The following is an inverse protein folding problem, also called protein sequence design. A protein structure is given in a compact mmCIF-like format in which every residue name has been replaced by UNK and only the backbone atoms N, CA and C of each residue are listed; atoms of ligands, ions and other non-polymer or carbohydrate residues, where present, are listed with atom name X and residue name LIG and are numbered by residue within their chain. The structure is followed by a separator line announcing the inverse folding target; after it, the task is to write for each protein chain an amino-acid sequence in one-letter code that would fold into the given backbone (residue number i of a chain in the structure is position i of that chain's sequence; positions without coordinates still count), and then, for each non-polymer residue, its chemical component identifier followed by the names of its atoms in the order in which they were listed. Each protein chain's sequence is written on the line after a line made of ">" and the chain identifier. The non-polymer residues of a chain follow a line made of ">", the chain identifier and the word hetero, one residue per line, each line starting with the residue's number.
data_IF_840356339855
#
_entry.id   IF_840356339855
#
_cell.length_a   1.000
_cell.length_b   1.000
_cell.length_c   1.000
_cell.angle_alpha   90.00
_cell.angle_beta   90.00
_cell.angle_gamma   90.00
#
_symmetry.space_group_name_H-M   'P 1'
#
loop_
_entity.id
_entity.type
_entity.pdbx_description
1 polymer ?
#
# COMPACT_ATOMS: atom_id res chain seq x y z
N UNK A 1 7.10 3.92 -2.01
CA UNK A 1 8.67 5.22 -2.50
C UNK A 1 7.67 6.62 -2.15
N UNK A 2 8.50 6.95 -1.29
CA UNK A 2 8.03 8.17 -0.88
C UNK A 2 7.49 9.02 -1.66
N UNK A 3 6.77 9.82 -2.09
CA UNK A 3 5.98 10.40 -2.92
C UNK A 3 7.17 12.40 -2.69
N UNK A 4 8.09 12.03 -3.81
CA UNK A 4 8.73 13.37 -3.91
C UNK A 4 7.97 14.44 -5.01
N UNK A 5 7.54 15.30 -4.68
CA UNK A 5 7.26 16.90 -5.41
C UNK A 5 7.91 16.52 -6.99
N UNK A 6 9.55 16.46 -6.72
CA UNK A 6 10.28 16.63 -8.03
C UNK A 6 10.06 15.20 -9.06
N UNK A 7 9.56 14.03 -8.39
CA UNK A 7 10.08 12.61 -9.24
C UNK A 7 9.26 11.91 -9.33
N UNK A 8 8.36 11.96 -8.43
CA UNK A 8 6.75 11.07 -8.19
C UNK A 8 5.53 11.76 -8.03
N UNK A 9 5.09 12.29 -8.72
CA UNK A 9 3.64 13.23 -7.96
C UNK A 9 2.67 13.04 -9.47
N UNK A 10 2.60 12.43 -10.50
CA UNK A 10 2.17 12.58 -11.37
C UNK A 10 1.08 10.78 -11.38
N UNK A 11 -0.01 11.55 -11.83
CA UNK A 11 -1.28 10.53 -12.20
C UNK A 11 -1.53 9.03 -10.86
N UNK A 12 -1.22 9.77 -9.83
CA UNK A 12 -1.45 8.82 -8.22
C UNK A 12 -3.09 9.26 -8.15
N UNK A 13 -2.82 10.40 -7.95
CA UNK A 13 -4.22 10.96 -7.54
C UNK A 13 -4.72 12.14 -8.83
N UNK A 14 -5.89 13.16 -8.40
CA UNK A 14 -5.49 14.36 -8.58
C UNK A 14 -4.72 15.43 -8.28
N UNK A 15 -4.32 16.45 -8.92
CA UNK A 15 -3.06 17.26 -8.43
C UNK A 15 -3.63 18.14 -6.92
N UNK A 16 -4.95 18.28 -6.80
CA UNK A 16 -5.27 18.92 -5.88
C UNK A 16 -5.46 18.13 -4.40
N UNK A 17 -5.76 16.84 -4.77
CA UNK A 17 -5.66 15.63 -3.56
C UNK A 17 -4.49 15.13 -3.04
N UNK A 18 -3.42 15.48 -4.15
CA UNK A 18 -1.75 14.88 -4.21
C UNK A 18 -1.37 16.39 -3.56
N UNK A 19 -1.87 17.47 -3.56
CA UNK A 19 -1.38 18.59 -2.55
C UNK A 19 -1.61 18.66 -1.14
N UNK A 20 -3.22 18.22 -0.92
CA UNK A 20 -3.32 17.51 0.52
C UNK A 20 -2.63 16.51 1.08
N UNK A 21 -1.87 15.48 0.33
CA UNK A 21 -0.94 14.28 0.89
C UNK A 21 0.18 15.55 0.90
N UNK A 22 0.81 15.97 0.14
CA UNK A 22 2.06 17.21 0.65
C UNK A 22 2.20 17.82 1.49
N UNK A 23 1.17 18.89 2.08
CA UNK A 23 0.92 19.60 3.01
C UNK A 23 0.75 19.17 4.49
N UNK A 24 0.27 17.65 4.45
CA UNK A 24 0.44 17.22 5.80
C UNK A 24 1.34 15.76 5.91
N UNK A 25 2.54 15.87 4.85
CA UNK A 25 3.27 14.57 5.52
C UNK A 25 3.89 14.53 6.81
N UNK A 26 3.75 15.49 7.79
CA UNK A 26 4.35 15.91 8.66
C UNK A 26 3.03 14.96 9.81
N UNK A 27 1.78 15.19 9.19
CA UNK A 27 0.77 14.61 10.48
C UNK A 27 0.80 13.10 9.73
N UNK A 28 0.72 12.52 8.65
CA UNK A 28 1.16 11.46 7.97
C UNK A 28 1.83 10.32 9.07
N UNK A 29 3.48 10.96 9.14
CA UNK A 29 4.53 10.49 9.53
C UNK A 29 3.90 10.15 11.23
N UNK A 30 3.61 11.16 11.86
CA UNK A 30 2.67 11.27 13.46
C UNK A 30 2.32 10.31 13.74
N UNK A 31 0.85 10.27 12.49
CA UNK A 31 -0.05 8.78 12.55
C UNK A 31 0.55 7.70 12.68
N UNK A 32 1.44 7.01 11.79
CA UNK A 32 2.59 5.77 11.23
C UNK A 32 3.28 6.19 12.71
N UNK A 33 4.06 6.65 13.73
CA UNK A 33 4.43 6.77 14.39
C UNK A 33 4.15 6.53 16.03
N UNK A 34 2.57 6.80 15.88
CA UNK A 34 1.71 6.32 16.61
C UNK A 34 0.62 5.04 16.37
N UNK A 35 0.87 4.58 15.49
CA UNK A 35 0.39 3.84 15.17
C UNK A 35 -1.27 3.87 14.66
N UNK A 36 -1.62 4.98 14.79
CA UNK A 36 -2.44 5.22 14.28
C UNK A 36 -3.31 5.63 12.67
N UNK A 37 -4.73 5.31 12.12
CA UNK A 37 -5.07 5.42 11.41
C UNK A 37 -6.11 6.64 11.11
N UNK A 38 -5.74 7.57 11.79
CA UNK A 38 -6.45 8.73 11.93
C UNK A 38 -5.54 9.59 11.69
N UNK A 39 -5.53 10.38 10.13
CA UNK A 39 -4.17 11.44 9.77
C UNK A 39 -5.14 12.79 9.48
N UNK A 40 -4.23 13.80 10.48
CA UNK A 40 -5.06 15.09 11.05
C UNK A 40 -5.09 15.85 9.61
N UNK A 41 -5.66 16.65 8.98
CA UNK A 41 -5.85 17.16 7.63
C UNK A 41 -6.27 16.53 6.46
N UNK A 42 -6.36 15.13 6.59
CA UNK A 42 -6.48 14.16 5.14
C UNK A 42 -7.30 13.58 5.25
N UNK A 43 -8.34 13.89 4.55
CA UNK A 43 -9.47 12.93 4.35
C UNK A 43 -9.39 11.49 4.17
N UNK A 44 -10.31 10.28 4.95
CA UNK A 44 -10.13 9.17 5.23
C UNK A 44 -9.53 8.51 3.78
N UNK A 45 -10.83 9.09 2.89
CA UNK A 45 -11.40 8.74 1.13
C UNK A 45 -10.25 9.05 0.33
N UNK A 46 -9.52 10.23 0.42
CA UNK A 46 -7.91 10.78 -0.11
C UNK A 46 -6.94 9.54 0.48
N UNK A 47 -6.95 9.57 1.74
CA UNK A 47 -5.74 8.78 1.91
C UNK A 47 -6.17 6.88 1.37
N UNK A 48 -7.22 6.82 1.63
CA UNK A 48 -7.47 5.61 1.10
C UNK A 48 -6.97 5.15 -0.75
N UNK A 49 -7.76 6.29 -1.44
CA UNK A 49 -7.29 5.97 -3.01
C UNK A 49 -6.10 6.10 -3.12
N UNK A 50 -5.09 7.15 -2.43
CA UNK A 50 -3.94 7.11 -2.23
C UNK A 50 -3.08 5.70 -1.97
N UNK A 51 -3.54 4.79 -0.75
CA UNK A 51 -2.67 3.77 -0.72
C UNK A 51 -3.52 2.90 -1.81
N UNK A 52 -4.39 2.46 -2.39
CA UNK A 52 -4.91 1.55 -3.22
C UNK A 52 -3.79 1.72 -4.55
N UNK A 53 -3.59 2.76 -4.55
CA UNK A 53 -2.81 3.05 -6.22
C UNK A 53 -1.55 3.05 -5.66
N UNK A 54 -1.00 3.43 -4.47
CA UNK A 54 0.61 3.63 -4.28
C UNK A 54 1.13 2.46 -3.56
N UNK A 55 0.81 1.40 -2.79
CA UNK A 55 0.80 0.46 -2.29
C UNK A 55 0.10 -0.84 -2.50
N UNK A 56 0.58 -2.06 -2.18
CA UNK A 56 0.25 -3.62 -1.90
C UNK A 56 -0.36 -3.48 -0.93
N UNK A 57 -1.05 -3.26 -0.02
CA UNK A 57 -1.85 -3.28 1.24
C UNK A 57 -3.03 -3.35 1.64
N UNK A 58 -3.30 -4.46 2.33
CA UNK A 58 -4.73 -5.21 2.71
C UNK A 58 -4.76 -5.88 3.88
N UNK A 59 -5.84 -6.01 4.41
CA UNK A 59 -6.21 -7.00 5.40
C UNK A 59 -6.08 -8.59 4.77
N UNK A 60 -6.07 -9.29 6.07
CA UNK A 60 -6.42 -10.87 5.63
C UNK A 60 -7.72 -10.95 4.85
N UNK A 61 -8.50 -10.00 5.66
CA UNK A 61 -10.11 -10.51 5.08
C UNK A 61 -10.45 -10.00 3.82
N UNK A 62 -9.36 -9.06 3.19
CA UNK A 62 -9.22 -8.94 1.95
C UNK A 62 -8.28 -9.08 1.33
N UNK A 63 -7.60 -10.45 1.07
CA UNK A 63 -6.94 -10.90 0.53
C UNK A 63 -7.09 -11.38 -1.28
N UNK A 64 -8.06 -11.47 -1.57
CA UNK A 64 -8.50 -11.47 -2.57
C UNK A 64 -7.88 -10.75 -3.59
N UNK A 65 -8.34 -9.16 -2.99
CA UNK A 65 -7.55 -7.98 -3.81
C UNK A 65 -6.66 -7.83 -4.27
N UNK A 66 -5.96 -8.63 -3.13
CA UNK A 66 -4.27 -8.06 -3.63
C UNK A 66 -4.19 -9.34 -4.56
N UNK A 67 -4.10 -10.68 -4.01
CA UNK A 67 -4.32 -11.33 -5.07
C UNK A 67 -4.17 -11.59 -6.43
N UNK A 68 -5.55 -10.35 -7.00
CA UNK A 68 -5.61 -10.03 -8.18
C UNK A 68 -4.77 -8.69 -8.37
N UNK A 69 -4.52 -8.02 -7.38
CA UNK A 69 -2.98 -7.33 -7.48
C UNK A 69 -2.09 -8.17 -8.10
N UNK A 70 -1.37 -9.08 -7.52
CA UNK A 70 -0.22 -9.83 -7.60
C UNK A 70 -0.57 -10.52 -8.93
N UNK A 71 -1.53 -11.23 -9.51
CA UNK A 71 -1.76 -11.83 -10.87
C UNK A 71 -1.85 -10.89 -11.82
N UNK A 72 -2.32 -9.35 -11.72
CA UNK A 72 -1.96 -8.16 -12.54
C UNK A 72 -0.51 -7.66 -13.02
N UNK A 73 0.07 -7.97 -11.80
CA UNK A 73 1.76 -7.77 -11.86
C UNK A 73 2.02 -9.12 -12.57
N UNK A 74 2.05 -10.13 -12.52
CA UNK A 74 2.40 -11.35 -12.72
C UNK A 74 2.36 -11.51 -14.49
N UNK A 75 0.93 -10.58 -15.19
CA UNK A 75 0.56 -10.76 -16.22
C UNK A 75 1.16 -9.45 -16.89
N UNK A 76 1.56 -8.18 -16.45
CA UNK A 76 2.80 -7.11 -16.70
C UNK A 76 3.73 -7.53 -16.99
N UNK A 77 4.51 -8.69 -16.62
CA UNK A 77 5.72 -9.15 -16.19
C UNK A 77 6.50 -8.90 -15.42
N UNK A 78 6.19 -8.62 -14.15
CA UNK A 78 6.96 -8.57 -12.68
C UNK A 78 7.26 -9.94 -12.47
N UNK A 79 8.18 -10.13 -11.99
CA UNK A 79 8.78 -11.97 -12.19
C UNK A 79 8.77 -12.13 -10.36
N UNK A 80 9.51 -11.07 -10.23
CA UNK A 80 10.04 -11.31 -8.98
C UNK A 80 9.44 -9.88 -7.95
N UNK A 81 8.96 -10.67 -6.50
CA UNK A 81 9.02 -9.78 -5.54
C UNK A 81 9.70 -10.16 -4.24
N UNK A 82 10.44 -8.64 -3.69
CA UNK A 82 11.00 -9.28 -2.51
C UNK A 82 10.04 -8.78 -1.39
N UNK A 83 9.68 -9.86 0.03
CA UNK A 83 8.98 -9.13 1.02
C UNK A 83 9.72 -9.27 2.23
N UNK A 84 9.46 -7.73 3.08
CA UNK A 84 10.37 -7.73 4.67
C UNK A 84 8.82 -7.96 5.01
N UNK A 85 9.37 -8.78 6.11
CA UNK A 85 8.26 -9.94 7.24
C UNK A 85 8.14 -8.56 8.50
N UNK A 86 7.33 -8.20 8.86
CA UNK A 86 7.32 -7.56 10.31
C UNK A 86 6.24 -8.50 11.49
N UNK A 87 6.26 -7.90 12.62
CA UNK A 87 5.68 -8.48 13.70
C UNK A 87 5.78 -10.15 13.62
N UNK A 88 4.84 -10.66 13.35
CA UNK A 88 4.91 -11.80 13.34
C UNK A 88 5.19 -13.02 11.92
N UNK A 89 6.35 -13.23 11.81
CA UNK A 89 6.94 -13.98 10.71
C UNK A 89 6.65 -15.13 10.42
N UNK A 90 6.64 -15.98 11.36
CA UNK A 90 6.20 -17.44 10.96
C UNK A 90 4.46 -17.47 10.30
N UNK A 91 3.72 -16.95 11.33
CA UNK A 91 2.69 -16.55 10.65
C UNK A 91 2.40 -16.24 9.39
N UNK A 92 2.95 -15.17 9.03
CA UNK A 92 2.97 -14.30 7.61
C UNK A 92 4.06 -15.32 7.11
N UNK A 93 4.93 -16.24 7.07
CA UNK A 93 5.45 -16.90 6.29
C UNK A 93 4.24 -18.23 5.92
N UNK A 94 3.37 -18.89 6.61
CA UNK A 94 2.49 -19.20 6.56
C UNK A 94 0.91 -19.07 5.54
N UNK A 95 0.73 -17.77 6.08
CA UNK A 95 -0.19 -16.97 5.01
C UNK A 95 0.51 -17.30 3.68
N UNK A 96 1.68 -16.44 3.01
CA UNK A 96 1.91 -16.51 1.66
C UNK A 96 2.20 -18.17 1.33
N UNK A 97 2.58 -18.75 1.99
CA UNK A 97 2.86 -20.54 1.61
C UNK A 97 1.27 -21.23 1.44
N UNK A 98 0.11 -20.58 1.81
CA UNK A 98 -0.52 -21.36 2.00
C UNK A 98 -1.79 -21.28 1.13
N UNK A 99 -2.11 -19.70 0.95
CA UNK A 99 -3.38 -18.91 0.04
C UNK A 99 -2.35 -18.10 -0.51
N UNK A 100 -1.33 -17.43 -0.59
CA UNK A 100 -0.83 -16.44 -1.82
C UNK A 100 -0.21 -17.13 -2.91
N UNK A 101 0.55 -17.79 -2.43
CA UNK A 101 1.31 -18.42 -3.44
C UNK A 101 0.55 -19.56 -4.80
N UNK A 102 -0.09 -20.68 -3.91
CA UNK A 102 -0.75 -21.11 -4.60
C UNK A 102 -2.31 -20.59 -5.28
N UNK A 103 -2.48 -19.28 -4.88
CA UNK A 103 -3.48 -18.18 -5.89
C UNK A 103 -2.71 -17.70 -7.64
N UNK A 104 -1.21 -17.83 -7.43
CA UNK A 104 -0.71 -17.73 -7.97
C UNK A 104 0.57 -18.34 -9.45
N UNK A 105 -0.05 -19.74 -9.45
CA UNK A 105 0.28 -20.50 -9.50
C UNK A 105 0.17 -20.92 -11.05
#
# INVERSE_FOLDING_TARGET
>A
ATPYPDYYYRDILPEDEMQIIFDNRNNILRAFNSGSDVIEGVPADIMERFVDRATSASSVANLDHEIDRLRRFKVNGLTDISLRIYENPEWTIRLIGEQVIPALA
#
